data_IF_060193801539
#
_entry.id   IF_060193801539
#
_cell.length_a   1.000
_cell.length_b   1.000
_cell.length_c   1.000
_cell.angle_alpha   90.00
_cell.angle_beta   90.00
_cell.angle_gamma   90.00
#
_symmetry.space_group_name_H-M   'P 1'
#
loop_
_entity.id
_entity.type
_entity.pdbx_description
1 polymer ?
#
# COMPACT_ATOMS: atom_id res chain seq x y z
N UNK A 1 13.38 12.68 5.91
CA UNK A 1 12.19 11.96 7.11
C UNK A 1 10.91 12.81 6.11
N UNK A 2 10.12 11.62 6.54
CA UNK A 2 8.14 11.72 5.56
C UNK A 2 7.81 12.58 7.00
N UNK A 3 7.47 13.44 6.22
CA UNK A 3 6.10 14.94 6.78
C UNK A 3 4.75 14.26 6.55
N UNK A 4 3.97 14.77 7.76
CA UNK A 4 2.79 14.65 7.75
C UNK A 4 1.77 15.99 8.15
N UNK A 5 0.63 16.26 7.47
CA UNK A 5 0.22 17.24 7.79
C UNK A 5 -1.51 17.19 8.08
N UNK A 6 -2.08 17.23 9.32
CA UNK A 6 -3.55 17.20 9.88
C UNK A 6 -4.41 18.41 9.60
N UNK A 7 -4.73 18.40 8.52
CA UNK A 7 -5.79 19.34 8.78
C UNK A 7 -7.29 19.59 9.72
N UNK A 8 -7.67 20.38 9.90
CA UNK A 8 -8.58 20.83 10.78
C UNK A 8 -9.78 19.70 10.80
N UNK A 9 -9.92 19.36 9.43
CA UNK A 9 -11.04 18.53 9.63
C UNK A 9 -10.42 16.37 9.71
N UNK A 10 -9.17 16.67 9.92
CA UNK A 10 -8.52 15.25 10.65
C UNK A 10 -8.84 14.90 11.96
N UNK A 11 -9.69 13.38 11.43
CA UNK A 11 -10.47 13.04 12.86
C UNK A 11 -9.09 12.09 13.81
N UNK A 12 -9.67 12.39 15.16
CA UNK A 12 -8.62 11.41 16.02
C UNK A 12 -7.57 9.98 15.86
N UNK A 13 -8.87 9.46 15.10
CA UNK A 13 -8.78 7.91 14.76
C UNK A 13 -7.51 7.95 13.54
N UNK A 14 -7.64 8.97 12.21
CA UNK A 14 -6.52 9.14 11.34
C UNK A 14 -5.36 9.32 12.08
N UNK A 15 -4.83 10.65 13.09
CA UNK A 15 -4.13 10.72 14.10
C UNK A 15 -3.41 9.40 14.60
N UNK A 16 -4.29 8.48 15.04
CA UNK A 16 -3.73 7.11 15.87
C UNK A 16 -3.36 6.19 14.87
N UNK A 17 -3.90 6.43 13.31
CA UNK A 17 -3.74 4.85 12.55
C UNK A 17 -2.49 5.40 12.16
N UNK A 18 -1.96 7.40 12.02
CA UNK A 18 -0.82 7.28 11.60
C UNK A 18 0.36 7.48 12.09
N UNK A 19 -0.11 7.46 13.49
CA UNK A 19 1.50 7.19 14.58
C UNK A 19 2.34 6.04 14.93
N UNK A 20 2.17 5.10 14.86
CA UNK A 20 2.83 3.77 14.28
C UNK A 20 3.99 4.22 13.38
N UNK A 21 3.69 4.98 11.95
CA UNK A 21 4.71 5.08 10.99
C UNK A 21 5.43 6.14 11.42
N UNK A 22 5.91 6.64 12.70
CA UNK A 22 6.62 7.61 13.01
C UNK A 22 6.97 8.68 11.77
N UNK A 23 6.17 9.17 11.24
CA UNK A 23 6.34 10.48 10.46
C UNK A 23 6.61 11.78 11.37
N UNK A 24 7.21 12.68 10.65
CA UNK A 24 7.35 14.22 11.57
C UNK A 24 6.31 15.08 10.83
N UNK A 25 5.03 15.06 12.56
CA UNK A 25 3.81 15.90 12.12
C UNK A 25 4.53 17.21 12.03
N UNK A 26 3.96 18.40 10.96
CA UNK A 26 4.52 19.63 10.90
C UNK A 26 2.53 20.39 11.00
N UNK A 27 2.95 21.83 11.62
CA UNK A 27 1.38 22.51 11.54
C UNK A 27 1.29 23.00 10.25
N UNK A 28 1.90 22.96 9.33
CA UNK A 28 1.22 23.92 8.05
C UNK A 28 2.05 22.88 6.62
N UNK A 29 1.38 23.10 5.75
CA UNK A 29 1.84 22.46 4.35
C UNK A 29 3.08 23.30 3.90
N UNK A 30 3.72 22.30 3.53
CA UNK A 30 5.35 22.84 3.22
C UNK A 30 5.18 23.34 1.71
N UNK A 31 6.37 24.10 1.58
CA UNK A 31 6.49 25.07 0.52
C UNK A 31 6.89 24.01 -1.24
N UNK A 32 7.62 23.19 -0.34
CA UNK A 32 8.51 22.31 -1.27
C UNK A 32 8.22 20.87 -1.21
N UNK A 33 8.32 20.24 -1.68
CA UNK A 33 8.54 18.78 -1.76
C UNK A 33 7.50 17.91 -1.74
N UNK A 34 7.26 16.17 -1.39
CA UNK A 34 6.30 15.76 -1.30
C UNK A 34 5.80 15.55 0.21
N UNK A 35 4.76 15.09 0.59
CA UNK A 35 4.41 15.26 1.88
C UNK A 35 2.53 14.43 1.96
N UNK A 36 2.42 13.87 3.40
CA UNK A 36 1.31 13.62 3.33
C UNK A 36 0.14 14.69 3.81
N UNK A 37 -1.01 14.54 3.53
CA UNK A 37 -1.81 15.04 4.07
C UNK A 37 -2.72 14.17 4.86
N UNK A 38 -3.78 14.39 5.85
CA UNK A 38 -5.37 13.36 6.44
C UNK A 38 -5.94 14.71 6.53
N UNK A 39 -7.43 14.51 6.22
CA UNK A 39 -8.19 15.14 6.12
C UNK A 39 -9.93 14.37 6.36
N UNK A 40 -10.86 15.02 6.16
CA UNK A 40 -12.04 14.61 6.59
C UNK A 40 -12.31 12.87 5.77
N UNK A 41 -11.60 13.27 4.33
CA UNK A 41 -11.72 11.88 3.22
C UNK A 41 -10.63 10.72 3.51
N UNK A 42 -9.93 11.27 4.42
CA UNK A 42 -8.41 9.71 4.62
C UNK A 42 -7.06 10.55 4.21
N UNK A 43 -6.49 9.42 4.18
CA UNK A 43 -4.78 10.35 4.09
C UNK A 43 -4.30 10.35 3.04
N UNK A 44 -3.41 11.34 1.95
CA UNK A 44 -3.47 11.49 0.88
C UNK A 44 -1.82 11.55 0.75
N UNK A 45 -1.32 11.33 -0.11
CA UNK A 45 0.34 11.91 -1.16
C UNK A 45 -0.05 13.07 -1.54
N UNK A 46 0.49 14.14 -1.48
CA UNK A 46 0.93 15.51 -1.99
C UNK A 46 1.67 15.53 -2.56
N UNK A 47 2.56 16.96 -3.11
CA UNK A 47 3.13 17.66 -3.72
C UNK A 47 3.18 19.18 -4.01
N UNK A 48 3.86 19.57 -3.21
CA UNK A 48 3.80 21.23 -2.49
C UNK A 48 3.84 21.76 -3.75
N UNK A 49 2.90 22.71 -4.34
CA UNK A 49 2.10 23.30 -5.29
C UNK A 49 1.68 23.13 -6.53
N UNK A 50 1.41 21.77 -6.03
CA UNK A 50 0.22 20.57 -7.35
C UNK A 50 -0.92 20.71 -6.59
N UNK A 51 -1.79 20.57 -7.27
CA UNK A 51 -3.33 20.24 -7.29
C UNK A 51 -3.68 18.75 -7.01
N UNK A 52 -2.46 18.02 -7.16
CA UNK A 52 -2.85 16.58 -7.51
C UNK A 52 -2.57 15.64 -5.97
N UNK A 53 -3.50 14.78 -6.11
CA UNK A 53 -3.92 13.62 -4.50
C UNK A 53 -3.68 12.58 -5.32
N UNK A 54 -2.65 11.47 -4.70
CA UNK A 54 -2.90 9.92 -4.80
C UNK A 54 -3.18 9.72 -3.10
N UNK A 55 -4.17 8.86 -3.59
CA UNK A 55 -4.37 7.96 -2.06
C UNK A 55 -4.94 6.59 -2.51
N UNK A 56 -4.62 5.90 -2.06
CA UNK A 56 -4.96 4.20 -1.56
C UNK A 56 -6.52 4.52 -1.51
N UNK A 57 -7.28 3.65 -2.88
CA UNK A 57 -8.95 3.84 -3.10
C UNK A 57 -9.41 2.52 -3.64
N UNK A 58 -9.14 1.40 -2.60
CA UNK A 58 -9.73 0.05 -3.17
C UNK A 58 -11.51 0.19 -3.40
N UNK A 59 -12.07 0.93 -3.62
CA UNK A 59 -13.51 1.27 -3.98
C UNK A 59 -13.54 2.00 -5.08
N UNK A 60 -12.72 2.56 -5.83
CA UNK A 60 -13.12 3.07 -7.01
C UNK A 60 -12.40 2.59 -7.85
N UNK A 61 -13.16 3.25 -9.16
CA UNK A 61 -13.38 2.02 -10.20
C UNK A 61 -12.51 1.78 -11.06
N UNK A 62 -11.43 2.05 -10.78
CA UNK A 62 -9.84 1.67 -11.39
C UNK A 62 -9.32 0.26 -10.04
N UNK A 63 -9.72 0.56 -9.30
CA UNK A 63 -9.62 -0.92 -8.39
C UNK A 63 -10.99 -1.96 -8.25
N UNK A 64 -12.02 -1.30 -8.59
CA UNK A 64 -12.87 -2.34 -9.50
C UNK A 64 -13.01 -2.79 -9.88
N UNK A 65 -12.46 -2.55 -11.55
CA UNK A 65 -11.69 -3.05 -12.61
C UNK A 65 -10.65 -3.52 -12.73
N UNK A 66 -9.21 -3.57 -11.76
CA UNK A 66 -8.98 -4.46 -11.60
C UNK A 66 -9.18 -5.80 -11.18
N UNK A 67 -10.48 -5.87 -10.25
CA UNK A 67 -10.60 -7.32 -9.24
C UNK A 67 -11.34 -8.04 -10.26
N UNK A 68 -12.53 -7.02 -11.07
CA UNK A 68 -13.54 -7.76 -12.31
C UNK A 68 -12.89 -7.95 -13.65
N UNK A 69 -11.69 -7.45 -14.51
CA UNK A 69 -12.22 -7.89 -15.95
C UNK A 69 -10.16 -7.07 -15.88
N UNK A 70 -9.61 -7.30 -15.48
CA UNK A 70 -7.96 -6.76 -15.55
C UNK A 70 -6.88 -7.58 -14.45
N UNK A 71 -6.19 -8.15 -15.17
CA UNK A 71 -4.55 -8.42 -14.51
C UNK A 71 -4.87 -9.62 -13.41
N UNK A 72 -6.14 -9.60 -12.78
CA UNK A 72 -6.25 -10.61 -12.00
C UNK A 72 -6.29 -12.17 -12.07
N UNK A 73 -6.08 -12.15 -13.48
CA UNK A 73 -5.63 -14.03 -13.99
C UNK A 73 -4.60 -14.09 -13.80
N UNK A 74 -3.34 -13.29 -14.18
CA UNK A 74 -1.98 -13.38 -14.10
C UNK A 74 -1.83 -13.67 -12.77
N UNK A 75 -1.53 -12.77 -12.03
CA UNK A 75 -1.69 -13.07 -9.98
C UNK A 75 -2.09 -14.13 -9.97
N UNK A 76 -3.77 -14.64 -10.19
CA UNK A 76 -4.38 -15.81 -9.86
C UNK A 76 -3.22 -17.49 -10.37
N UNK A 77 -2.99 -17.01 -11.80
CA UNK A 77 -2.45 -17.99 -11.93
C UNK A 77 -0.71 -17.79 -11.64
N UNK A 78 -0.34 -17.22 -10.90
CA UNK A 78 1.15 -17.06 -10.54
C UNK A 78 0.98 -17.67 -9.17
N UNK A 79 -0.01 -17.75 -8.37
CA UNK A 79 -0.34 -17.78 -7.16
C UNK A 79 -0.68 -19.21 -7.03
N UNK A 80 -0.91 -20.04 -8.04
CA UNK A 80 -2.35 -21.08 -7.59
C UNK A 80 -3.34 -21.19 -6.60
N UNK A 81 -4.51 -19.82 -7.06
CA UNK A 81 -5.21 -18.95 -6.29
C UNK A 81 -6.17 -20.31 -5.90
N UNK A 82 -6.23 -21.54 -6.61
CA UNK A 82 -7.46 -22.63 -6.19
C UNK A 82 -7.10 -23.22 -5.28
N UNK A 83 -6.00 -23.54 -5.09
CA UNK A 83 -5.35 -24.54 -4.25
C UNK A 83 -5.26 -23.58 -2.44
N UNK A 84 -6.25 -22.14 -2.77
CA UNK A 84 -6.71 -21.37 -1.53
C UNK A 84 -4.91 -21.19 -0.75
N UNK A 85 -3.75 -20.81 -0.82
CA UNK A 85 -2.99 -20.89 -0.20
C UNK A 85 -2.49 -19.57 0.20
N UNK A 86 -2.07 -19.51 1.35
CA UNK A 86 -1.37 -18.41 2.66
C UNK A 86 -0.44 -17.58 1.56
N UNK A 87 -0.73 -16.28 1.32
CA UNK A 87 0.31 -15.70 0.33
C UNK A 87 0.69 -14.25 1.67
N UNK A 88 2.67 -14.56 1.66
CA UNK A 88 2.87 -13.39 1.92
C UNK A 88 3.35 -12.45 0.60
N UNK A 89 2.97 -10.99 0.59
CA UNK A 89 3.21 -10.28 -0.28
C UNK A 89 4.66 -9.30 0.31
N UNK A 90 6.11 -9.33 -0.25
CA UNK A 90 6.79 -9.13 0.53
C UNK A 90 7.47 -7.56 0.00
N UNK A 91 6.38 -7.31 -1.36
CA UNK A 91 6.43 -5.92 -1.92
C UNK A 91 5.41 -5.02 -2.32
N UNK A 92 4.83 -4.97 -1.14
CA UNK A 92 3.06 -4.50 -0.56
C UNK A 92 2.89 -3.40 -1.85
N UNK A 93 3.50 -2.12 -1.17
CA UNK A 93 3.47 -0.88 -1.86
C UNK A 93 2.28 -0.35 -1.45
N UNK A 94 1.41 0.23 -2.43
CA UNK A 94 -0.07 0.46 -2.29
C UNK A 94 -1.01 -0.10 -1.98
N UNK A 95 -0.70 -1.36 -1.96
CA UNK A 95 -1.45 -2.70 -1.89
C UNK A 95 -2.54 -2.96 -2.59
N UNK A 96 -2.33 -2.80 -4.02
CA UNK A 96 -2.93 -3.53 -5.76
C UNK A 96 -3.05 -4.71 -5.19
N UNK A 97 -1.61 -5.50 -5.38
CA UNK A 97 -1.56 -6.89 -5.84
C UNK A 97 -2.43 -7.77 -4.66
N UNK A 98 -2.12 -7.37 -3.00
CA UNK A 98 -2.10 -7.89 -2.28
C UNK A 98 -3.74 -7.94 -2.19
N UNK A 99 -4.55 -6.38 -2.57
CA UNK A 99 -6.06 -6.34 -2.54
C UNK A 99 -6.92 -7.61 -3.73
N UNK A 100 -6.16 -7.83 -4.82
CA UNK A 100 -6.25 -8.25 -5.75
C UNK A 100 -6.28 -9.95 -4.85
N UNK A 101 -5.36 -10.13 -4.71
CA UNK A 101 -5.06 -11.49 -3.72
C UNK A 101 -5.94 -11.81 -2.75
N UNK A 102 -6.67 -10.86 -1.95
CA UNK A 102 -7.62 -10.76 -0.88
C UNK A 102 -8.88 -11.33 -1.88
N UNK A 103 -9.23 -10.25 -2.82
CA UNK A 103 -10.37 -10.70 -3.36
C UNK A 103 -11.10 -12.14 -3.91
N UNK A 104 -9.30 -12.69 -4.39
CA UNK A 104 -9.90 -14.41 -4.42
C UNK A 104 -10.35 -15.16 -3.56
N UNK A 105 -9.92 -14.72 -2.10
CA UNK A 105 -10.51 -15.63 -1.09
C UNK A 105 -9.22 -15.87 0.01
N UNK A 106 -8.28 -15.20 -1.20
CA UNK A 106 -6.93 -15.40 -0.15
C UNK A 106 -6.62 -14.98 1.17
N UNK A 107 -6.26 -15.16 2.45
CA UNK A 107 -5.02 -14.59 3.64
C UNK A 107 -3.92 -13.82 2.96
N UNK A 108 -3.65 -13.07 3.20
CA UNK A 108 -2.44 -12.30 2.54
C UNK A 108 -1.78 -11.14 3.72
N UNK A 109 -0.66 -11.32 3.94
CA UNK A 109 0.45 -10.92 4.59
C UNK A 109 1.09 -9.83 3.65
N UNK A 110 0.50 -8.38 3.98
CA UNK A 110 1.47 -7.51 2.94
C UNK A 110 2.62 -7.13 3.76
N UNK A 111 3.64 -6.50 3.43
CA UNK A 111 4.49 -5.73 3.87
C UNK A 111 5.35 -4.97 3.35
N UNK A 112 5.90 -3.72 3.95
CA UNK A 112 5.64 -2.54 3.21
C UNK A 112 6.89 -2.06 4.60
N UNK A 113 7.94 -1.14 3.49
CA UNK A 113 9.14 -0.95 4.95
C UNK A 113 9.01 1.29 4.56
N UNK A 114 8.62 1.42 3.75
CA UNK A 114 8.45 2.92 3.60
C UNK A 114 7.44 3.49 4.20
N UNK A 115 7.78 4.14 5.39
CA UNK A 115 6.52 4.97 6.62
C UNK A 115 5.19 5.37 6.26
N UNK A 116 5.83 6.05 4.83
CA UNK A 116 4.97 7.01 4.29
C UNK A 116 4.05 6.08 3.44
N UNK A 117 4.40 5.11 2.35
CA UNK A 117 3.67 4.37 1.82
C UNK A 117 2.76 3.15 2.71
N UNK A 118 3.35 2.79 3.94
CA UNK A 118 2.27 1.89 4.74
C UNK A 118 1.31 2.99 5.26
N UNK A 119 1.43 4.08 5.78
CA UNK A 119 0.83 4.85 6.26
C UNK A 119 -0.57 5.19 5.13
N UNK A 120 -0.51 5.76 4.29
CA UNK A 120 -1.52 5.71 2.68
C UNK A 120 -2.19 4.04 3.23
N UNK A 121 -1.49 2.66 2.69
CA UNK A 121 -1.88 1.65 2.55
C UNK A 121 -3.01 1.41 3.76
N UNK A 122 -2.34 2.13 5.19
CA UNK A 122 -3.25 1.08 5.79
C UNK A 122 -4.38 2.24 6.28
N UNK A 123 -4.49 3.16 5.73
CA UNK A 123 -5.66 4.48 5.90
C UNK A 123 -6.90 3.92 4.88
N UNK A 124 -6.18 3.30 3.46
CA UNK A 124 -6.81 2.83 2.26
C UNK A 124 -7.84 1.39 3.23
N UNK A 125 -6.65 0.73 3.85
CA UNK A 125 -7.63 -0.84 4.13
C UNK A 125 -8.37 -0.56 5.25
N UNK A 126 -8.43 0.28 6.05
CA UNK A 126 -9.30 1.07 7.04
C UNK A 126 -10.70 1.27 6.43
N UNK A 127 -10.21 2.58 5.51
CA UNK A 127 -11.74 2.94 4.66
C UNK A 127 -11.96 1.51 3.95
N UNK A 128 -11.34 0.70 3.21
CA UNK A 128 -12.36 -0.41 2.66
C UNK A 128 -12.82 -1.61 3.70
N UNK A 129 -12.34 -1.39 4.85
CA UNK A 129 -13.14 -2.26 6.01
C UNK A 129 -14.37 -1.80 6.48
N UNK A 130 -14.56 -0.37 5.95
CA UNK A 130 -15.47 0.54 6.35
C UNK A 130 -16.86 0.38 5.26
N UNK A 131 -16.25 -0.10 4.33
CA UNK A 131 -17.50 -0.26 3.11
C UNK A 131 -18.07 -1.75 2.84
N UNK A 132 -19.32 -1.30 2.58
CA UNK A 132 -19.86 -2.77 2.23
C UNK A 132 -19.18 -3.61 1.58
N UNK A 133 -19.01 -3.27 0.18
CA UNK A 133 -18.40 -3.90 -0.87
C UNK A 133 -16.88 -4.58 -0.71
N UNK A 134 -16.20 -4.13 0.10
CA UNK A 134 -14.51 -4.27 0.48
C UNK A 134 -14.31 -4.51 1.76
N UNK A 135 -15.30 -4.70 2.94
CA UNK A 135 -14.63 -5.43 3.94
C UNK A 135 -14.62 -6.46 4.20
N UNK A 136 -15.05 -7.46 3.53
CA UNK A 136 -14.46 -8.65 3.24
C UNK A 136 -13.20 -9.18 2.82
N UNK A 137 -13.08 -8.25 2.04
CA UNK A 137 -11.30 -8.49 1.28
C UNK A 137 -10.59 -7.78 2.56
N UNK A 138 -10.78 -6.68 2.71
CA UNK A 138 -10.13 -6.07 3.32
C UNK A 138 -9.66 -6.67 4.79
N UNK A 139 -10.56 -7.76 5.26
CA UNK A 139 -10.30 -8.55 6.66
C UNK A 139 -9.16 -9.35 6.25
N UNK A 140 -8.94 -10.03 5.20
CA UNK A 140 -7.93 -10.59 4.78
C UNK A 140 -6.64 -10.46 4.42
N UNK A 141 -6.57 -8.87 4.97
CA UNK A 141 -4.98 -8.51 4.59
C UNK A 141 -4.61 -7.98 5.20
N UNK A 142 -3.28 -8.23 6.07
CA UNK A 142 -2.60 -7.74 7.59
C UNK A 142 -1.22 -7.52 6.96
N UNK A 143 -1.19 -5.69 7.05
CA UNK A 143 -0.42 -5.11 6.69
C UNK A 143 1.03 -5.44 7.94
N UNK A 144 2.12 -5.32 7.70
CA UNK A 144 3.34 -5.38 8.64
C UNK A 144 4.00 -4.61 7.87
N UNK A 145 4.63 -3.52 9.01
CA UNK A 145 5.44 -2.39 8.21
C UNK A 145 6.55 -2.60 8.75
N UNK A 146 7.42 -2.45 8.13
CA UNK A 146 8.75 -2.77 8.40
C UNK A 146 9.93 -3.79 7.26
N UNK A 147 11.11 -4.06 7.21
CA UNK A 147 11.64 -4.71 6.56
C UNK A 147 10.99 -5.78 6.82
N UNK A 148 11.06 -6.63 4.80
CA UNK A 148 10.28 -7.33 5.04
C UNK A 148 10.91 -8.85 5.14
N UNK A 149 12.19 -8.85 5.15
CA UNK A 149 12.97 -9.90 5.08
C UNK A 149 13.20 -10.37 7.00
N UNK A 150 13.30 -9.78 7.68
CA UNK A 150 13.21 -9.34 9.39
C UNK A 150 11.91 -10.22 9.45
N UNK A 151 10.17 -9.42 8.92
CA UNK A 151 9.40 -9.45 9.54
C UNK A 151 8.74 -11.14 8.94
N UNK A 152 9.46 -11.49 8.07
CA UNK A 152 9.33 -12.64 7.54
C UNK A 152 9.35 -13.63 8.11
N UNK A 153 10.84 -13.71 8.27
CA UNK A 153 11.54 -14.51 9.24
C UNK A 153 11.09 -14.50 10.80
N UNK A 154 10.05 -13.54 11.08
CA UNK A 154 9.95 -13.58 12.62
C UNK A 154 8.63 -14.26 12.73
N UNK A 155 7.98 -14.09 11.49
CA UNK A 155 6.33 -14.36 11.48
C UNK A 155 6.37 -15.81 11.33
N UNK A 156 7.43 -16.25 9.84
CA UNK A 156 7.77 -17.88 9.86
C UNK A 156 8.00 -18.28 11.38
N UNK A 157 8.51 -17.53 12.09
CA UNK A 157 9.03 -18.49 13.46
C UNK A 157 7.87 -18.77 14.27
N UNK A 158 7.07 -18.17 14.22
CA UNK A 158 5.81 -17.99 15.05
C UNK A 158 4.62 -18.64 14.34
N UNK A 159 4.30 -18.79 13.29
CA UNK A 159 3.27 -19.03 12.41
C UNK A 159 3.45 -20.09 11.56
N UNK A 160 4.73 -20.49 11.45
CA UNK A 160 4.98 -21.36 10.03
C UNK A 160 5.39 -20.45 8.81
N UNK A 161 6.34 -21.18 7.91
CA UNK A 161 5.92 -20.20 6.42
C UNK A 161 4.73 -20.31 5.51
N UNK A 162 5.20 -19.19 4.97
CA UNK A 162 3.55 -19.42 3.82
C UNK A 162 3.83 -20.54 2.60
N UNK A 163 2.45 -20.57 2.04
CA UNK A 163 2.37 -21.43 0.84
C UNK A 163 3.43 -20.68 -0.39
N UNK A 164 2.58 -19.30 -0.74
CA UNK A 164 3.49 -18.71 -1.39
C UNK A 164 4.09 -16.91 -1.33
N UNK A 165 5.65 -16.71 -1.30
CA UNK A 165 5.82 -15.42 -1.04
C UNK A 165 5.78 -15.04 -2.66
N UNK A 166 5.29 -13.43 -2.65
CA UNK A 166 4.78 -13.37 -3.80
C UNK A 166 5.76 -12.03 -3.92
N UNK A 167 6.40 -11.31 -5.36
CA UNK A 167 7.05 -10.24 -5.28
C UNK A 167 6.92 -9.96 -6.81
N UNK A 168 6.60 -8.60 -6.49
CA UNK A 168 6.80 -7.51 -7.29
C UNK A 168 7.32 -6.56 -7.38
N UNK A 169 8.72 -6.31 -7.62
CA UNK A 169 9.39 -5.03 -7.25
C UNK A 169 9.50 -3.86 -8.50
N UNK A 170 8.59 -2.91 -7.48
CA UNK A 170 8.78 -1.61 -8.70
C UNK A 170 10.28 -1.02 -9.60
N UNK A 171 10.29 -2.01 -10.94
CA UNK A 171 10.81 -1.88 -11.90
C UNK A 171 10.43 -0.34 -12.41
N UNK A 172 11.50 0.48 -13.28
CA UNK A 172 10.82 1.78 -13.91
C UNK A 172 10.39 1.57 -15.24
N UNK A 173 8.91 0.81 -15.26
CA UNK A 173 8.35 0.86 -16.30
C UNK A 173 8.55 1.31 -18.08
N UNK A 174 9.16 1.37 -18.88
CA UNK A 174 9.11 1.81 -20.14
C UNK A 174 8.04 2.75 -20.86
N UNK A 175 6.89 1.98 -20.26
CA UNK A 175 5.41 3.17 -21.06
C UNK A 175 4.36 2.58 -20.34
N UNK A 176 3.51 4.02 -19.83
CA UNK A 176 2.00 4.45 -18.92
C UNK A 176 1.71 5.35 -19.80
N UNK A 177 0.62 5.79 -19.23
CA UNK A 177 -0.75 6.63 -19.24
C UNK A 177 0.16 8.16 -18.40
N UNK A 178 -0.49 9.02 -18.97
CA UNK A 178 -0.26 10.05 -18.24
C UNK A 178 -0.60 10.23 -17.15
N UNK A 179 -1.90 9.93 -16.49
CA UNK A 179 -2.52 9.75 -15.33
C UNK A 179 -1.41 8.69 -14.11
N UNK A 180 -0.95 7.82 -14.74
CA UNK A 180 -0.54 6.57 -13.82
C UNK A 180 1.19 6.79 -13.97
N UNK A 181 1.55 8.25 -14.88
CA UNK A 181 3.38 8.64 -15.13
C UNK A 181 2.78 9.68 -13.94
N UNK A 182 2.05 10.63 -13.32
CA UNK A 182 2.13 11.43 -12.37
C UNK A 182 2.09 10.39 -11.15
N UNK A 183 1.10 9.94 -11.20
CA UNK A 183 1.15 8.99 -9.76
C UNK A 183 2.70 8.24 -9.78
N UNK A 184 3.27 8.07 -10.19
CA UNK A 184 4.67 7.16 -10.25
C UNK A 184 5.71 8.55 -10.23
N UNK A 185 5.28 9.34 -10.16
CA UNK A 185 6.24 10.79 -10.50
C UNK A 185 6.14 11.18 -8.89
N UNK A 186 4.85 11.03 -8.11
CA UNK A 186 4.93 11.66 -6.09
C UNK A 186 5.62 9.92 -6.07
N UNK A 187 5.97 9.00 -5.98
CA UNK A 187 6.34 7.94 -5.54
C UNK A 187 7.39 8.01 -6.00
N UNK A 188 8.04 8.15 -7.37
CA UNK A 188 9.65 8.05 -7.14
C UNK A 188 10.15 9.37 -6.08
N UNK A 189 9.50 10.19 -5.64
CA UNK A 189 9.65 11.59 -5.19
C UNK A 189 10.21 11.29 -3.76
N UNK A 190 8.72 10.06 -3.28
CA UNK A 190 8.57 10.02 -2.22
C UNK A 190 9.39 8.80 -1.61
N UNK A 191 10.10 7.54 -2.63
CA UNK A 191 10.58 6.48 -2.23
C UNK A 191 11.72 6.32 -2.23
N UNK A 192 12.17 7.31 -3.74
CA UNK A 192 13.41 6.88 -3.98
C UNK A 192 14.05 5.78 -4.51
N UNK A 193 14.89 6.07 -5.48
CA UNK A 193 14.96 4.48 -6.26
C UNK A 193 15.33 3.74 -5.23
N UNK A 194 14.51 2.50 -5.60
CA UNK A 194 15.04 1.13 -4.75
C UNK A 194 16.14 1.22 -4.62
N UNK A 195 17.09 0.92 -3.36
CA UNK A 195 18.17 0.43 -3.29
C UNK A 195 18.66 -1.23 -3.09
N UNK A 196 17.16 -1.88 -2.13
CA UNK A 196 17.43 -3.00 -1.06
C UNK A 196 16.36 -4.30 -2.13
N UNK A 197 16.87 -4.07 -3.13
CA UNK A 197 15.35 -5.38 -3.87
C UNK A 197 16.51 -6.50 -4.22
N UNK A 198 17.74 -6.16 -4.06
CA UNK A 198 18.54 -7.31 -4.08
C UNK A 198 18.41 -8.40 -2.64
N UNK A 199 18.80 -7.79 -1.58
CA UNK A 199 18.43 -8.65 -0.31
C UNK A 199 16.76 -9.08 -0.03
N UNK A 200 15.78 -9.24 -1.07
CA UNK A 200 14.82 -10.23 -1.11
C UNK A 200 14.75 -11.56 -2.14
N UNK A 201 15.89 -11.33 -2.54
CA UNK A 201 16.32 -12.63 -3.64
C UNK A 201 17.25 -13.77 -3.29
N UNK A 202 18.15 -13.08 -1.63
CA UNK A 202 18.64 -14.05 -1.14
C UNK A 202 18.28 -15.16 -0.04
#
# INVERSE_FOLDING_TARGET
MYKIYFDETASTELRSLAAPFGLTVIDRQPEEGSFLIADESGISLCRAGEKGRVRVDFDGGAAHYRRTKGGGELIAKAVNHTAQPTVWDATGGLGRDSFVLASLGLNVHTFEQNPAVACLLSDGLNRAGQSEETREIARRITLHFGNAVDLMQELAAKNGRPDVVYLDPMYPERRKTAAVKKEMAYFHDLVGAAQDEAELLD
#
